data_IF_995794860739
#
_entry.id   IF_995794860739
#
_cell.length_a   1.000
_cell.length_b   1.000
_cell.length_c   1.000
_cell.angle_alpha   90.00
_cell.angle_beta   90.00
_cell.angle_gamma   90.00
#
_symmetry.space_group_name_H-M   'P 1'
#
loop_
_entity.id
_entity.type
_entity.pdbx_description
1 polymer ?
#
# COMPACT_ATOMS: atom_id res chain seq x y z
N UNK A 1 9.75 2.81 -16.60
CA UNK A 1 7.99 1.61 -16.71
C UNK A 1 7.14 2.97 -16.01
N UNK A 2 5.86 3.53 -16.29
CA UNK A 2 5.39 4.79 -16.34
C UNK A 2 4.30 4.30 -14.85
N UNK A 3 4.18 5.20 -13.94
CA UNK A 3 3.57 5.19 -12.77
C UNK A 3 2.07 5.37 -13.31
N UNK A 4 0.82 5.07 -12.91
CA UNK A 4 -0.37 5.68 -13.34
C UNK A 4 -1.33 6.86 -11.59
N UNK A 5 -2.01 7.45 -12.41
CA UNK A 5 -2.53 7.97 -11.10
C UNK A 5 -3.66 7.33 -10.94
N UNK A 6 -3.47 7.03 -9.40
CA UNK A 6 -4.49 6.54 -8.68
C UNK A 6 -5.38 7.38 -8.18
N UNK A 7 -6.88 7.54 -8.37
CA UNK A 7 -8.23 8.18 -7.44
C UNK A 7 -8.62 6.91 -6.98
N UNK A 8 -8.70 7.35 -5.14
CA UNK A 8 -9.71 6.46 -4.40
C UNK A 8 -10.16 7.41 -3.52
N UNK A 9 -11.84 6.98 -3.27
CA UNK A 9 -12.04 7.07 -2.09
C UNK A 9 -12.03 6.52 -0.66
N UNK A 10 -11.68 7.62 0.66
CA UNK A 10 -11.26 6.81 1.94
C UNK A 10 -12.82 7.55 2.13
N UNK A 11 -13.71 6.84 2.75
CA UNK A 11 -14.89 7.56 3.23
C UNK A 11 -15.19 8.65 2.02
N UNK A 12 -15.59 9.91 3.10
CA UNK A 12 -16.02 10.75 2.15
C UNK A 12 -14.71 11.99 1.39
N UNK A 13 -14.19 10.99 1.76
CA UNK A 13 -12.94 12.18 1.05
C UNK A 13 -11.99 11.30 -0.14
N UNK A 14 -11.79 12.35 -0.95
CA UNK A 14 -10.94 11.47 -2.14
C UNK A 14 -9.12 12.04 -2.28
N UNK A 15 -8.72 10.85 -2.33
CA UNK A 15 -7.19 10.79 -2.34
C UNK A 15 -6.64 10.05 -3.54
N UNK A 16 -5.48 10.26 -3.91
CA UNK A 16 -5.02 10.54 -5.37
C UNK A 16 -3.67 9.89 -4.86
N UNK A 17 -2.99 9.10 -5.66
CA UNK A 17 -1.51 8.84 -5.35
C UNK A 17 -1.56 8.09 -6.66
N UNK A 18 0.48 8.58 -6.80
CA UNK A 18 1.07 7.48 -7.94
C UNK A 18 1.26 6.06 -8.19
N UNK A 19 1.05 4.94 -8.74
CA UNK A 19 1.44 3.81 -8.55
C UNK A 19 2.20 3.30 -9.71
N UNK A 20 2.65 2.23 -9.64
CA UNK A 20 3.01 1.19 -10.73
C UNK A 20 2.64 -0.06 -10.37
N UNK A 21 1.90 -0.31 -11.71
CA UNK A 21 0.73 -1.41 -12.23
C UNK A 21 2.04 -2.57 -12.13
N UNK A 22 1.64 -3.46 -11.47
CA UNK A 22 3.03 -4.61 -11.70
C UNK A 22 2.43 -5.50 -12.40
N UNK A 23 2.57 -6.41 -13.52
CA UNK A 23 2.47 -7.50 -14.53
C UNK A 23 2.39 -8.65 -13.34
N UNK A 24 1.34 -9.53 -13.75
CA UNK A 24 0.38 -10.28 -13.20
C UNK A 24 2.05 -11.32 -12.50
N UNK A 25 2.80 -11.83 -13.53
CA UNK A 25 3.83 -12.59 -12.73
C UNK A 25 4.68 -12.14 -11.59
N UNK A 26 5.14 -10.74 -11.90
CA UNK A 26 6.08 -10.21 -10.28
C UNK A 26 5.18 -9.96 -9.39
N UNK A 27 3.53 -10.44 -9.14
CA UNK A 27 3.12 -10.03 -7.68
C UNK A 27 3.65 -10.95 -7.01
N UNK A 28 4.30 -11.98 -6.96
CA UNK A 28 4.94 -12.47 -5.88
C UNK A 28 6.29 -11.87 -4.76
N UNK A 29 6.57 -11.15 -5.67
CA UNK A 29 8.40 -9.76 -5.46
C UNK A 29 7.37 -8.79 -4.68
N UNK A 30 6.18 -8.16 -5.41
CA UNK A 30 6.13 -7.10 -4.32
C UNK A 30 7.33 -6.06 -4.24
N UNK A 31 7.17 -5.61 -2.64
CA UNK A 31 8.33 -4.74 -2.38
C UNK A 31 9.49 -5.45 -2.29
N UNK A 32 9.33 -6.81 -2.51
CA UNK A 32 10.69 -7.18 -1.56
C UNK A 32 11.87 -7.14 -2.43
N UNK A 33 12.34 -6.98 -1.57
CA UNK A 33 14.36 -6.53 -2.26
C UNK A 33 14.22 -5.06 -3.20
N UNK A 34 13.55 -4.28 -2.65
CA UNK A 34 13.46 -3.07 -2.99
C UNK A 34 13.55 -1.73 -2.04
N UNK A 35 14.04 -0.74 -2.44
CA UNK A 35 14.38 0.23 -1.04
C UNK A 35 13.09 1.05 -0.77
N UNK A 36 13.33 1.57 0.43
CA UNK A 36 12.48 2.49 1.20
C UNK A 36 11.70 3.62 0.09
N UNK A 37 12.67 3.91 -0.85
CA UNK A 37 12.37 5.17 -1.85
C UNK A 37 11.61 4.15 -3.32
N UNK A 38 11.18 3.24 -3.22
CA UNK A 38 10.60 2.95 -4.59
C UNK A 38 9.37 2.87 -4.83
N UNK A 39 8.50 3.03 -5.97
CA UNK A 39 7.39 3.61 -6.13
C UNK A 39 6.20 2.82 -5.01
N UNK A 40 5.16 3.59 -5.61
CA UNK A 40 4.16 2.46 -4.93
C UNK A 40 3.74 1.88 -5.78
N UNK A 41 3.21 0.58 -5.66
CA UNK A 41 3.04 -0.65 -6.11
C UNK A 41 1.20 -0.51 -6.22
N UNK A 42 0.82 -1.39 -7.19
CA UNK A 42 -0.58 -1.19 -7.22
C UNK A 42 -1.04 -2.79 -8.04
N UNK A 43 -1.45 -3.77 -7.48
CA UNK A 43 -2.03 -5.21 -7.78
C UNK A 43 -3.59 -5.58 -8.23
N UNK A 44 -3.58 -5.85 -9.22
CA UNK A 44 -5.20 -6.11 -9.31
C UNK A 44 -5.30 -7.91 -8.77
N UNK A 45 -5.65 -7.96 -8.06
CA UNK A 45 -5.70 -9.07 -7.35
C UNK A 45 -6.90 -9.41 -6.36
N UNK A 46 -8.05 -10.02 -7.04
CA UNK A 46 -9.34 -10.16 -6.41
C UNK A 46 -9.19 -11.53 -5.49
N UNK A 47 -10.09 -10.83 -4.23
CA UNK A 47 -10.43 -11.72 -3.50
C UNK A 47 -9.91 -11.56 -2.16
N UNK A 48 -9.40 -12.49 -1.27
CA UNK A 48 -9.16 -11.94 0.41
C UNK A 48 -7.38 -12.85 0.52
N UNK A 49 -6.77 -12.44 -0.33
CA UNK A 49 -5.75 -12.88 -0.13
C UNK A 49 -4.93 -12.19 0.96
N UNK A 50 -3.98 -12.63 1.52
CA UNK A 50 -2.57 -12.12 2.42
C UNK A 50 -2.02 -12.01 1.66
N UNK A 51 -0.94 -10.77 2.65
CA UNK A 51 0.21 -10.49 2.18
C UNK A 51 1.02 -10.89 3.11
N UNK A 52 2.79 -10.70 3.10
CA UNK A 52 3.79 -10.97 3.60
C UNK A 52 4.84 -9.58 3.62
N UNK A 53 5.20 -9.95 4.39
CA UNK A 53 6.92 -8.48 4.14
C UNK A 53 8.17 -9.39 4.26
N UNK A 54 8.22 -10.43 4.18
CA UNK A 54 9.29 -10.99 4.27
C UNK A 54 10.79 -10.44 2.99
N UNK A 55 11.56 -10.10 3.47
CA UNK A 55 12.86 -9.53 2.58
C UNK A 55 12.14 -8.29 1.91
N UNK A 56 11.40 -7.39 3.08
CA UNK A 56 10.82 -6.28 2.72
C UNK A 56 11.78 -5.45 3.81
N UNK A 57 12.54 -4.65 4.21
CA UNK A 57 13.19 -3.98 4.68
C UNK A 57 13.17 -2.55 5.24
N UNK A 58 11.30 -1.78 5.18
CA UNK A 58 10.88 -1.07 5.28
C UNK A 58 9.61 -1.28 5.89
N UNK A 59 8.83 -0.36 6.43
CA UNK A 59 7.37 -0.47 6.68
C UNK A 59 6.49 0.01 5.51
N UNK A 60 5.48 -0.15 4.96
CA UNK A 60 4.62 0.17 4.10
C UNK A 60 2.87 0.23 4.07
N UNK A 61 2.53 1.22 3.61
CA UNK A 61 0.69 1.09 3.73
C UNK A 61 0.47 -0.08 2.68
N UNK A 62 -0.25 -0.88 3.52
CA UNK A 62 -1.28 -1.85 2.57
C UNK A 62 -2.86 -0.86 2.61
N UNK A 63 -3.27 -1.01 1.35
CA UNK A 63 -4.70 -0.19 0.65
C UNK A 63 -5.42 -1.43 -0.04
N UNK A 64 -6.54 -1.76 0.75
CA UNK A 64 -7.05 -2.71 -0.37
C UNK A 64 -8.47 -1.68 -0.64
N UNK A 65 -8.79 -1.76 -2.39
CA UNK A 65 -9.58 -1.15 -2.84
C UNK A 65 -10.71 -1.95 -3.48
N UNK A 66 -11.77 -1.57 -3.96
CA UNK A 66 -12.66 -2.28 -4.10
C UNK A 66 -12.63 -2.32 -5.99
N UNK A 67 -13.71 -2.69 -7.09
CA UNK A 67 -13.66 -2.29 -7.95
C UNK A 67 -13.65 -0.22 -8.73
N UNK A 68 -14.26 -0.06 -7.66
CA UNK A 68 -14.41 1.59 -7.99
C UNK A 68 -13.32 2.46 -7.49
N UNK A 69 -12.34 1.73 -6.89
CA UNK A 69 -11.36 2.32 -5.94
C UNK A 69 -11.67 2.71 -4.63
N UNK A 70 -12.40 2.53 -4.28
CA UNK A 70 -13.30 2.75 -2.74
C UNK A 70 -11.88 1.77 -1.68
N UNK A 71 -11.62 2.38 -0.52
CA UNK A 71 -11.05 1.89 0.10
C UNK A 71 -12.10 1.10 1.43
N UNK A 72 -11.65 -0.22 1.34
CA UNK A 72 -12.11 -1.41 2.41
C UNK A 72 -11.20 -1.28 3.23
N UNK A 73 -9.94 -1.36 3.27
CA UNK A 73 -9.06 -1.55 4.75
C UNK A 73 -8.30 -0.87 4.46
N UNK A 74 -7.19 -0.58 5.62
CA UNK A 74 -6.00 -0.27 4.84
C UNK A 74 -5.48 -1.39 6.55
N UNK A 75 -3.92 -1.06 6.31
CA UNK A 75 -2.72 -1.49 7.45
C UNK A 75 -1.58 -0.86 7.26
N UNK A 76 -0.43 -0.55 8.24
CA UNK A 76 0.83 -0.57 8.09
C UNK A 76 1.27 -1.72 8.51
N UNK A 77 1.95 -1.96 7.12
CA UNK A 77 2.56 -3.43 7.88
C UNK A 77 4.16 -3.56 7.73
N UNK A 78 4.68 -3.59 8.93
CA UNK A 78 6.21 -3.91 9.08
C UNK A 78 6.99 -4.51 8.55
N UNK A 79 8.58 -4.41 8.48
CA UNK A 79 9.01 -5.95 7.73
C UNK A 79 9.20 -6.77 8.82
N UNK A 80 8.94 -8.32 7.75
CA UNK A 80 9.01 -9.39 8.29
C UNK A 80 7.94 -9.87 8.80
N UNK A 81 6.55 -8.97 8.91
CA UNK A 81 5.22 -9.67 9.23
C UNK A 81 4.79 -10.99 8.32
N UNK A 82 4.31 -11.69 9.14
CA UNK A 82 4.20 -13.37 8.73
C UNK A 82 3.40 -13.28 7.67
N UNK A 83 2.24 -12.35 8.14
CA UNK A 83 0.68 -12.19 7.56
C UNK A 83 0.11 -11.29 7.50
N UNK A 84 -0.62 -10.86 6.71
CA UNK A 84 -1.53 -9.48 6.71
C UNK A 84 -3.03 -9.44 5.64
N UNK A 85 -3.77 -9.71 6.17
CA UNK A 85 -5.06 -10.09 5.72
C UNK A 85 -6.06 -8.79 5.60
N UNK A 86 -6.78 -8.10 4.72
CA UNK A 86 -7.93 -7.60 4.62
C UNK A 86 -9.37 -8.32 5.75
N UNK A 87 -9.64 -7.15 5.71
CA UNK A 87 -11.67 -7.94 6.39
C UNK A 87 -12.46 -7.80 5.46
N UNK A 88 -12.43 -7.97 4.35
CA UNK A 88 -13.56 -7.61 3.39
C UNK A 88 -12.54 -8.04 2.20
N UNK A 89 -13.22 -8.63 0.81
CA UNK A 89 -13.18 -9.05 -0.33
C UNK A 89 -12.70 -8.18 -0.84
N UNK A 90 -11.22 -7.93 -1.85
CA UNK A 90 -10.86 -6.64 -2.83
C UNK A 90 -10.55 -7.42 -3.70
N UNK A 91 -10.79 -5.97 -4.74
CA UNK A 91 -10.37 -6.01 -5.81
C UNK A 91 -9.01 -5.63 -6.34
N UNK A 92 -8.30 -4.95 -5.51
CA UNK A 92 -7.14 -4.33 -5.94
C UNK A 92 -6.58 -4.07 -4.33
N UNK A 93 -5.13 -4.39 -5.02
CA UNK A 93 -3.80 -3.94 -3.61
C UNK A 93 -3.31 -3.24 -4.03
N UNK A 94 -3.13 -1.78 -3.09
CA UNK A 94 -1.90 -0.81 -2.99
C UNK A 94 -0.59 -1.23 -2.59
N UNK A 95 0.52 -1.27 -2.73
CA UNK A 95 1.35 -1.13 -1.43
C UNK A 95 2.49 0.31 -1.62
N UNK A 96 2.66 1.11 -0.51
CA UNK A 96 2.67 2.31 -0.56
C UNK A 96 4.10 2.39 0.52
N UNK A 97 5.27 2.33 0.03
CA UNK A 97 6.08 2.63 1.37
C UNK A 97 6.03 4.06 2.14
N UNK A 98 6.10 3.58 3.52
CA UNK A 98 6.35 4.98 4.42
C UNK A 98 7.85 5.43 3.88
N UNK A 99 7.59 6.68 2.89
CA UNK A 99 8.99 7.61 3.07
C UNK A 99 8.48 9.03 3.05
N UNK A 100 9.13 9.67 2.70
CA UNK A 100 8.74 10.99 2.56
C UNK A 100 8.21 11.53 1.66
N UNK A 101 8.24 11.40 0.58
CA UNK A 101 7.43 11.06 -0.61
C UNK A 101 5.69 11.20 -0.67
N UNK A 102 5.67 10.07 0.54
CA UNK A 102 4.33 9.82 0.23
C UNK A 102 3.77 10.07 1.87
N UNK A 103 4.25 11.56 2.29
CA UNK A 103 4.11 11.75 3.54
C UNK A 103 2.82 11.97 3.53
N UNK A 104 2.33 12.89 2.75
CA UNK A 104 0.79 13.81 2.63
C UNK A 104 0.03 12.12 2.60
N UNK A 105 0.09 11.63 1.41
CA UNK A 105 -0.59 10.30 1.71
C UNK A 105 -0.92 9.80 2.77
N UNK A 106 0.33 8.97 3.32
CA UNK A 106 0.07 8.69 4.68
C UNK A 106 -0.85 9.38 5.69
N UNK A 107 -1.00 10.66 6.09
CA UNK A 107 -1.53 11.50 6.68
C UNK A 107 -2.93 11.14 6.28
N UNK A 108 -3.57 10.47 5.72
CA UNK A 108 -4.72 10.57 5.52
C UNK A 108 -5.67 8.96 5.94
N UNK A 109 -4.61 8.29 6.65
CA UNK A 109 -4.41 6.95 7.32
C UNK A 109 -4.33 7.17 8.97
N UNK A 110 -2.93 7.75 8.95
CA UNK A 110 -2.40 7.40 9.89
C UNK A 110 -2.89 9.13 11.43
N UNK A 111 -3.06 9.00 12.29
CA UNK A 111 -2.53 10.32 13.54
C UNK A 111 -1.15 10.79 13.29
N UNK A 112 -1.07 11.79 13.19
CA UNK A 112 0.46 12.76 13.57
C UNK A 112 1.07 11.77 14.60
N UNK A 113 0.89 11.15 15.71
CA UNK A 113 1.49 10.26 16.43
C UNK A 113 2.39 9.05 15.65
N UNK A 114 1.05 8.23 14.88
CA UNK A 114 1.53 7.13 13.83
C UNK A 114 2.74 7.58 13.02
N UNK A 115 2.22 8.90 12.22
CA UNK A 115 3.19 9.43 11.21
C UNK A 115 4.59 9.18 11.41
N UNK A 116 4.95 10.23 12.88
CA UNK A 116 6.14 10.77 13.70
C UNK A 116 7.11 9.30 13.69
N UNK A 117 6.19 8.13 14.62
CA UNK A 117 6.37 6.96 14.75
C UNK A 117 7.23 6.24 13.38
N UNK A 118 6.58 5.91 11.65
CA UNK A 118 6.33 5.25 10.95
C UNK A 118 8.11 6.13 10.03
N UNK A 119 8.03 7.49 10.11
CA UNK A 119 8.62 8.43 9.00
C UNK A 119 9.90 9.00 9.76
N UNK A 120 9.96 8.68 10.94
CA UNK A 120 11.24 9.36 11.72
C UNK A 120 11.96 8.14 11.87
N UNK A 121 11.57 7.18 11.75
CA UNK A 121 12.45 5.36 12.17
C UNK A 121 13.16 5.09 10.42
#
# INVERSE_FOLDING_TARGET
MMTEKIKAGFGNKPISFEAKRLPYQSYWLGLMFRTRNTENLLFDLPGRWGIHSFFVFFSFLAVWLDEKNKVLDWRIVRPFTFLARPRKKFAKLAEIPVNKRNRLLLSNFTTTRERFKYLAG
#
